data_IF_209179249527
#
_entry.id   IF_209179249527
#
_cell.length_a   1.000
_cell.length_b   1.000
_cell.length_c   1.000
_cell.angle_alpha   90.00
_cell.angle_beta   90.00
_cell.angle_gamma   90.00
#
_symmetry.space_group_name_H-M   'P 1'
#
loop_
_entity.id
_entity.type
_entity.pdbx_description
1 polymer ?
#
# COMPACT_ATOMS: atom_id res chain seq x y z
N UNK A 1 1.94 -22.79 43.62
CA UNK A 1 2.69 -22.20 42.74
C UNK A 1 2.14 -21.53 41.87
N UNK A 2 2.18 -20.21 41.64
CA UNK A 2 1.23 -19.10 40.81
C UNK A 2 2.30 -19.25 39.56
N UNK A 3 1.85 -19.87 38.28
CA UNK A 3 1.92 -19.54 36.94
C UNK A 3 2.41 -18.26 36.20
N UNK A 4 3.36 -17.79 36.49
CA UNK A 4 4.40 -16.66 36.03
C UNK A 4 3.93 -16.80 34.42
N UNK A 5 2.70 -15.90 33.77
CA UNK A 5 2.65 -15.63 32.67
C UNK A 5 3.82 -14.89 32.35
N UNK A 6 5.10 -16.10 31.10
CA UNK A 6 5.78 -15.17 30.50
C UNK A 6 5.09 -14.03 29.67
N UNK A 7 5.70 -13.09 30.24
CA UNK A 7 4.84 -11.45 29.40
C UNK A 7 6.05 -11.67 28.32
N UNK A 8 5.46 -11.65 27.01
CA UNK A 8 6.17 -11.45 25.90
C UNK A 8 6.85 -10.14 25.86
N UNK A 9 7.52 -9.37 26.52
CA UNK A 9 8.09 -7.65 26.62
C UNK A 9 9.15 -7.67 25.75
N UNK A 10 9.43 -8.15 24.74
CA UNK A 10 9.92 -7.53 23.72
C UNK A 10 9.29 -6.25 23.27
N UNK A 11 9.97 -5.03 22.61
CA UNK A 11 9.30 -3.97 21.42
C UNK A 11 9.29 -4.52 21.04
N UNK A 12 7.90 -4.03 20.23
CA UNK A 12 7.07 -4.40 19.44
C UNK A 12 7.83 -3.69 18.06
N UNK A 13 8.45 -4.18 17.48
CA UNK A 13 8.91 -3.71 16.23
C UNK A 13 7.69 -3.31 15.37
N UNK A 14 8.44 -1.76 14.57
CA UNK A 14 8.03 -0.99 13.65
C UNK A 14 7.80 -1.08 12.33
N UNK A 15 6.86 -0.97 11.68
CA UNK A 15 6.70 -1.21 10.13
C UNK A 15 7.66 0.08 9.55
N UNK A 16 8.70 -0.80 8.76
CA UNK A 16 9.59 0.47 7.89
C UNK A 16 8.93 0.94 6.95
N UNK A 17 9.12 2.03 6.87
CA UNK A 17 8.66 2.58 5.31
C UNK A 17 9.48 3.57 5.02
N UNK A 18 9.53 3.37 3.99
CA UNK A 18 10.15 4.30 2.79
C UNK A 18 9.65 5.33 1.99
N UNK A 19 9.43 6.65 2.12
CA UNK A 19 9.67 7.26 0.83
C UNK A 19 10.10 7.83 -0.29
N UNK A 20 10.14 7.16 -1.33
CA UNK A 20 11.07 7.27 -2.89
C UNK A 20 10.95 8.71 -3.41
N UNK A 21 11.34 9.31 -2.68
CA UNK A 21 11.30 10.89 -3.04
C UNK A 21 12.00 11.19 -4.58
N UNK A 22 11.90 12.04 -5.61
CA UNK A 22 12.38 12.04 -6.58
C UNK A 22 12.37 14.03 -6.70
N UNK A 23 13.12 14.79 -7.47
CA UNK A 23 12.65 16.28 -7.77
C UNK A 23 11.34 16.48 -8.47
N UNK A 24 10.52 17.64 -7.71
CA UNK A 24 9.16 17.27 -8.55
C UNK A 24 8.11 16.31 -7.72
N UNK A 25 8.45 15.94 -6.63
CA UNK A 25 7.13 14.97 -6.40
C UNK A 25 5.73 15.79 -5.76
N UNK A 26 4.82 15.36 -5.57
CA UNK A 26 3.90 16.32 -4.69
C UNK A 26 4.19 16.44 -3.87
N UNK A 27 3.78 17.24 -2.77
CA UNK A 27 3.25 17.79 -1.39
C UNK A 27 2.61 16.63 -0.46
N UNK A 28 1.33 16.44 -1.12
CA UNK A 28 0.32 16.03 -0.61
C UNK A 28 0.45 14.85 -0.53
N UNK A 29 1.01 13.94 -1.84
CA UNK A 29 1.25 12.76 -1.84
C UNK A 29 2.45 12.18 -0.86
N UNK A 30 3.07 13.08 -0.08
CA UNK A 30 4.33 12.61 1.18
C UNK A 30 3.65 13.20 2.34
N UNK A 31 2.92 14.26 2.35
CA UNK A 31 2.03 14.58 3.70
C UNK A 31 1.28 13.88 4.47
N UNK A 32 0.47 13.50 3.33
CA UNK A 32 -0.92 12.58 3.66
C UNK A 32 -0.52 11.61 4.13
N UNK A 33 0.09 10.22 3.68
CA UNK A 33 0.71 9.27 4.10
C UNK A 33 1.29 9.19 5.67
N UNK A 34 2.22 10.66 5.71
CA UNK A 34 3.35 10.93 6.70
C UNK A 34 2.22 11.29 7.91
N UNK A 35 1.10 11.86 7.90
CA UNK A 35 0.40 12.01 8.60
C UNK A 35 -0.18 11.48 9.16
N UNK A 36 -0.57 9.97 8.48
CA UNK A 36 -1.73 8.96 9.00
C UNK A 36 -0.53 8.16 9.77
N UNK A 37 0.65 7.75 9.34
CA UNK A 37 1.56 6.57 9.38
C UNK A 37 2.00 7.38 10.94
N UNK A 38 2.34 8.64 10.84
CA UNK A 38 2.92 8.81 12.26
C UNK A 38 2.38 8.73 13.51
N UNK A 39 0.95 9.03 13.29
CA UNK A 39 0.22 9.22 14.12
C UNK A 39 -0.44 7.89 14.92
N UNK A 40 -0.11 6.65 13.99
CA UNK A 40 -0.79 5.44 14.49
C UNK A 40 -0.02 4.67 15.38
N UNK A 41 -0.44 3.82 16.39
CA UNK A 41 -0.33 3.48 17.76
C UNK A 41 -0.43 1.88 17.10
N UNK A 42 0.22 1.15 17.65
CA UNK A 42 0.08 -0.69 18.10
C UNK A 42 -0.40 -0.90 19.34
N UNK A 43 -0.70 -0.04 20.49
CA UNK A 43 -1.66 0.54 21.46
C UNK A 43 -1.85 1.45 21.57
N UNK A 44 -3.21 1.55 21.57
CA UNK A 44 -3.80 3.38 21.70
C UNK A 44 -3.80 3.68 23.11
N UNK A 45 -3.73 2.86 23.60
CA UNK A 45 -3.28 3.50 25.11
C UNK A 45 -1.30 3.85 25.54
N UNK A 46 -1.00 3.19 24.70
CA UNK A 46 0.65 3.55 25.12
C UNK A 46 1.29 4.67 23.72
N UNK A 47 1.02 6.38 24.50
CA UNK A 47 1.75 6.95 23.17
C UNK A 47 3.33 6.44 22.44
N UNK A 48 4.19 5.85 23.12
CA UNK A 48 5.46 5.16 22.77
C UNK A 48 5.18 3.44 21.79
N UNK A 49 4.43 3.56 21.72
CA UNK A 49 3.60 2.38 20.86
C UNK A 49 3.65 2.74 19.10
N UNK A 50 4.52 3.61 18.04
CA UNK A 50 3.92 3.97 17.39
C UNK A 50 4.64 2.78 16.59
N UNK A 51 3.41 2.48 15.38
CA UNK A 51 3.37 0.99 14.60
C UNK A 51 4.45 1.66 13.62
N UNK A 52 4.60 2.55 12.96
CA UNK A 52 5.54 2.85 11.67
C UNK A 52 6.35 3.95 11.76
N UNK A 53 7.71 3.30 11.53
CA UNK A 53 9.27 4.13 11.06
C UNK A 53 8.95 4.24 9.60
N UNK A 54 8.48 6.16 9.01
CA UNK A 54 9.19 6.64 8.45
C UNK A 54 10.64 7.24 7.84
N UNK A 55 11.69 6.67 6.83
CA UNK A 55 12.36 7.56 6.01
C UNK A 55 12.13 7.97 4.68
N UNK A 56 13.57 8.91 4.34
CA UNK A 56 12.99 9.54 3.52
C UNK A 56 14.04 8.76 2.39
N UNK A 57 14.22 8.52 1.17
CA UNK A 57 14.79 8.45 0.36
C UNK A 57 15.29 9.51 -1.11
N UNK A 58 15.97 10.36 -1.60
CA UNK A 58 15.91 10.86 -2.51
C UNK A 58 17.60 11.01 -3.46
N UNK A 59 17.03 11.13 -4.68
CA UNK A 59 18.46 11.29 -5.56
C UNK A 59 19.35 12.79 -5.38
N UNK A 60 19.04 13.45 -3.90
CA UNK A 60 19.84 14.40 -3.48
C UNK A 60 19.67 14.59 -2.09
N UNK A 61 20.33 15.24 -1.18
CA UNK A 61 20.49 15.40 0.30
C UNK A 61 19.30 15.75 0.31
N UNK A 62 18.21 16.54 -0.49
CA UNK A 62 17.18 17.56 -0.03
C UNK A 62 16.36 17.62 -1.59
N UNK A 63 15.22 16.72 -1.23
CA UNK A 63 13.84 16.99 -2.44
C UNK A 63 13.14 18.41 -2.25
N UNK A 64 12.81 19.04 -3.22
CA UNK A 64 11.81 19.54 -3.72
C UNK A 64 10.47 19.47 -4.73
N UNK A 65 9.64 19.60 -4.06
CA UNK A 65 8.22 19.32 -3.84
C UNK A 65 7.92 20.28 -5.47
N UNK A 66 6.85 19.80 -6.41
CA UNK A 66 6.35 20.87 -6.94
C UNK A 66 5.75 22.32 -6.43
N UNK A 67 4.97 22.05 -5.32
CA UNK A 67 4.16 22.99 -4.52
C UNK A 67 5.59 23.56 -3.65
N UNK A 68 7.06 23.49 -3.95
CA UNK A 68 8.19 24.48 -3.31
C UNK A 68 8.13 23.45 -1.66
N UNK A 69 7.85 22.65 -1.04
CA UNK A 69 7.82 21.73 0.35
C UNK A 69 9.45 21.84 -0.06
N UNK A 70 10.39 21.44 0.54
CA UNK A 70 12.08 20.65 0.73
C UNK A 70 11.71 20.10 2.09
N UNK A 71 12.13 18.66 1.41
CA UNK A 71 12.27 17.81 2.71
C UNK A 71 13.87 16.97 2.29
N UNK A 72 14.19 16.63 3.65
CA UNK A 72 15.99 16.61 3.89
C UNK A 72 15.60 14.80 3.46
N UNK A 73 16.47 14.42 2.86
CA UNK A 73 16.33 12.66 2.46
C UNK A 73 17.35 12.46 4.03
N UNK A 74 16.62 11.08 4.05
CA UNK A 74 17.82 10.41 5.18
C UNK A 74 18.90 9.49 4.61
N UNK A 75 18.89 9.10 3.29
CA UNK A 75 19.68 8.56 2.69
C UNK A 75 19.43 8.50 1.16
N UNK A 76 20.64 8.10 0.51
CA UNK A 76 20.42 8.39 -1.08
C UNK A 76 20.44 6.90 -1.40
N UNK A 77 19.85 6.50 -3.05
CA UNK A 77 19.07 5.43 -3.59
C UNK A 77 20.32 4.57 -3.46
N UNK A 78 21.66 4.63 -3.09
CA UNK A 78 22.58 3.53 -3.27
C UNK A 78 22.83 3.10 -2.09
N UNK A 79 22.21 3.76 -0.94
CA UNK A 79 22.74 3.24 0.49
C UNK A 79 21.11 2.71 1.09
N UNK A 80 19.83 3.24 0.18
CA UNK A 80 18.79 2.36 0.34
C UNK A 80 18.60 1.14 -0.26
N UNK A 81 19.48 0.79 -1.18
CA UNK A 81 19.22 -0.64 -2.05
C UNK A 81 20.09 -1.45 -1.11
N UNK A 82 21.18 -1.01 -0.57
CA UNK A 82 21.96 -1.56 0.50
C UNK A 82 21.43 -2.18 1.27
N UNK A 83 20.18 -1.50 2.20
CA UNK A 83 19.50 -1.47 3.39
C UNK A 83 17.65 -1.95 2.97
N UNK A 84 17.61 -2.44 1.98
CA UNK A 84 16.33 -2.73 1.07
C UNK A 84 15.60 -3.73 1.52
N UNK A 85 15.88 -4.47 2.08
CA UNK A 85 15.83 -5.56 2.87
C UNK A 85 14.67 -5.15 4.47
N UNK A 86 15.25 -4.14 4.68
CA UNK A 86 14.57 -3.74 6.18
C UNK A 86 13.32 -3.56 5.77
N UNK A 87 13.00 -2.67 5.14
CA UNK A 87 11.94 -1.75 4.84
C UNK A 87 10.60 -2.47 4.38
N UNK A 88 9.65 -2.60 4.80
CA UNK A 88 8.22 -3.22 4.66
C UNK A 88 7.23 -2.35 3.84
N UNK A 89 7.19 -0.99 3.98
CA UNK A 89 6.73 -0.94 2.64
C UNK A 89 7.26 0.53 2.27
N UNK A 90 7.50 0.43 0.47
CA UNK A 90 7.90 1.69 -0.25
C UNK A 90 6.43 2.52 -0.54
N UNK A 91 6.76 3.81 -0.35
CA UNK A 91 5.16 4.62 -0.58
C UNK A 91 6.10 5.66 -1.91
N UNK A 92 5.64 5.67 -3.15
CA UNK A 92 6.00 6.18 -4.19
C UNK A 92 4.77 7.27 -4.47
N UNK A 93 5.49 8.31 -4.44
CA UNK A 93 4.32 9.94 -4.50
C UNK A 93 4.11 9.89 -6.42
N UNK A 94 3.22 10.57 -6.25
CA UNK A 94 3.44 11.47 -7.52
C UNK A 94 3.95 12.62 -7.98
N UNK A 95 3.00 13.59 -8.64
CA UNK A 95 3.81 15.06 -9.12
C UNK A 95 4.59 15.05 -10.32
N UNK A 96 4.77 15.74 -11.08
CA UNK A 96 5.40 16.28 -12.43
C UNK A 96 6.86 15.65 -12.58
N UNK A 97 7.82 15.32 -11.75
CA UNK A 97 8.84 14.84 -11.44
C UNK A 97 8.45 13.69 -12.19
N UNK A 98 7.51 12.86 -12.09
CA UNK A 98 7.28 11.12 -12.41
C UNK A 98 7.68 11.24 -13.79
N UNK A 99 7.43 12.61 -14.38
CA UNK A 99 7.54 12.32 -16.10
C UNK A 99 9.02 12.33 -16.20
N UNK A 100 9.75 12.94 -15.77
CA UNK A 100 11.51 13.15 -15.90
C UNK A 100 11.87 11.89 -15.28
N UNK A 101 11.38 11.35 -14.55
CA UNK A 101 11.81 9.64 -14.09
C UNK A 101 11.68 8.84 -14.91
N UNK A 102 10.30 8.75 -15.65
CA UNK A 102 10.30 7.85 -16.69
C UNK A 102 10.88 7.98 -18.26
N UNK A 103 11.41 9.81 -18.31
CA UNK A 103 11.76 10.11 -19.43
C UNK A 103 13.89 9.37 -19.43
N UNK A 104 13.91 9.80 -17.97
CA UNK A 104 15.60 9.55 -17.95
C UNK A 104 15.57 8.35 -17.10
N UNK A 105 14.59 7.41 -17.31
CA UNK A 105 15.15 5.94 -16.48
C UNK A 105 15.54 5.96 -15.42
N UNK A 106 15.89 7.18 -14.68
CA UNK A 106 16.42 7.19 -12.95
C UNK A 106 15.34 6.56 -11.77
N UNK A 107 16.28 6.50 -10.91
CA UNK A 107 15.20 6.13 -9.77
C UNK A 107 14.20 7.10 -9.12
N UNK A 108 12.87 6.36 -8.89
CA UNK A 108 12.87 4.96 -7.88
C UNK A 108 12.56 3.66 -8.98
N UNK A 109 13.29 3.47 -10.21
CA UNK A 109 13.06 2.82 -10.81
C UNK A 109 13.64 1.29 -10.59
N UNK A 110 14.79 1.99 -10.38
CA UNK A 110 15.79 0.34 -10.14
C UNK A 110 15.78 -0.17 -9.01
N UNK A 111 15.06 0.61 -7.68
CA UNK A 111 14.73 0.53 -6.36
C UNK A 111 13.88 -0.28 -6.33
N UNK A 112 12.59 0.00 -7.17
CA UNK A 112 11.21 -0.49 -6.96
C UNK A 112 11.46 -1.61 -7.70
N UNK A 113 12.40 -1.91 -9.05
CA UNK A 113 12.19 -3.68 -9.73
C UNK A 113 13.40 -4.65 -8.43
N UNK A 114 14.78 -3.93 -8.01
CA UNK A 114 14.82 -5.08 -6.89
C UNK A 114 14.23 -5.12 -5.73
N UNK A 115 13.30 -4.32 -5.44
CA UNK A 115 12.01 -4.75 -4.49
C UNK A 115 11.45 -5.83 -4.63
N UNK A 116 10.93 -5.22 -5.92
CA UNK A 116 9.94 -6.36 -6.00
C UNK A 116 11.08 -7.80 -5.94
N UNK A 117 12.20 -7.95 -6.86
CA UNK A 117 13.13 -8.80 -6.79
C UNK A 117 13.50 -9.60 -5.46
N UNK A 118 13.19 -9.12 -4.60
CA UNK A 118 13.48 -9.43 -2.84
C UNK A 118 12.83 -10.46 -2.54
N UNK A 119 10.94 -9.39 -3.01
CA UNK A 119 9.60 -10.12 -2.34
C UNK A 119 9.98 -11.42 -2.99
N UNK A 120 9.61 -11.32 -4.60
CA UNK A 120 10.11 -13.07 -4.99
C UNK A 120 10.78 -13.67 -4.58
N UNK A 121 11.82 -13.30 -4.02
CA UNK A 121 12.86 -13.91 -3.46
C UNK A 121 12.72 -14.63 -2.31
N UNK A 122 11.66 -14.18 -1.59
CA UNK A 122 11.86 -14.07 -0.15
C UNK A 122 10.00 -14.05 0.59
N UNK A 123 9.14 -14.65 -0.22
CA UNK A 123 7.74 -14.23 -0.31
C UNK A 123 6.80 -14.14 1.08
N UNK A 124 7.79 -14.65 1.72
CA UNK A 124 7.25 -15.15 3.58
C UNK A 124 7.44 -13.64 4.60
N UNK A 125 8.09 -12.54 3.64
CA UNK A 125 8.20 -11.26 4.24
C UNK A 125 7.07 -10.53 3.64
N UNK A 126 6.11 -9.71 4.29
CA UNK A 126 5.17 -9.39 3.71
C UNK A 126 5.83 -7.92 3.15
N UNK A 127 5.58 -7.49 1.91
CA UNK A 127 6.34 -6.48 1.38
C UNK A 127 5.27 -5.60 0.95
N UNK A 128 5.19 -4.20 0.66
CA UNK A 128 4.13 -3.39 0.13
C UNK A 128 4.52 -1.76 -0.65
N UNK A 129 4.02 -2.11 -1.75
CA UNK A 129 4.18 -0.63 -2.71
C UNK A 129 2.86 0.21 -2.68
N UNK A 130 2.69 1.41 -2.38
CA UNK A 130 2.00 2.07 -2.22
C UNK A 130 2.42 3.24 -3.01
N UNK A 131 1.54 3.51 -4.66
CA UNK A 131 2.04 4.41 -5.51
C UNK A 131 0.73 5.08 -5.31
N UNK A 132 1.02 7.03 -5.24
CA UNK A 132 -0.02 7.31 -5.29
C UNK A 132 -0.05 8.81 -6.27
N UNK A 133 -1.77 8.49 -6.99
CA UNK A 133 -1.99 9.72 -7.94
C UNK A 133 -0.95 8.88 -9.39
N UNK A 134 -0.44 9.91 -10.05
CA UNK A 134 0.53 9.20 -11.49
C UNK A 134 1.91 8.44 -11.29
N UNK A 135 1.98 8.66 -9.30
CA UNK A 135 3.05 7.94 -9.20
C UNK A 135 3.26 5.95 -9.22
N UNK A 136 1.95 5.64 -9.64
CA UNK A 136 1.14 4.05 -10.54
C UNK A 136 1.90 4.14 -12.10
N UNK A 137 2.39 5.21 -12.96
CA UNK A 137 3.00 5.11 -13.70
C UNK A 137 4.60 4.83 -14.13
N UNK A 138 5.40 5.26 -12.80
CA UNK A 138 6.19 4.29 -12.71
C UNK A 138 6.34 2.62 -12.35
N UNK A 139 5.47 2.17 -11.39
CA UNK A 139 5.17 0.90 -11.47
C UNK A 139 4.71 0.41 -13.24
N UNK A 140 4.05 1.12 -13.65
CA UNK A 140 3.31 0.71 -14.85
C UNK A 140 4.48 0.34 -16.01
N UNK A 141 5.59 1.31 -15.77
CA UNK A 141 6.64 1.23 -16.70
C UNK A 141 7.53 0.13 -16.33
N UNK A 142 7.57 -0.49 -15.12
CA UNK A 142 8.50 -1.69 -15.07
C UNK A 142 7.52 -2.99 -14.87
N UNK A 143 6.52 -2.89 -15.53
CA UNK A 143 5.39 -4.19 -15.73
C UNK A 143 5.15 -4.68 -14.54
N UNK A 144 5.45 -3.75 -13.40
CA UNK A 144 4.89 -4.44 -12.00
C UNK A 144 3.68 -4.76 -12.26
N UNK A 145 2.23 -3.68 -12.82
CA UNK A 145 0.77 -4.14 -12.42
C UNK A 145 0.41 -5.07 -13.83
N UNK A 146 0.95 -5.71 -14.11
CA UNK A 146 0.83 -6.80 -14.85
C UNK A 146 -0.24 -8.18 -14.77
N UNK A 147 -1.28 -8.42 -14.96
CA UNK A 147 -2.12 -9.25 -14.38
C UNK A 147 -3.01 -8.68 -13.17
N UNK A 148 -2.72 -7.61 -12.69
CA UNK A 148 -3.09 -6.43 -11.40
C UNK A 148 -4.23 -5.43 -11.68
N UNK A 149 -4.78 -5.19 -10.70
CA UNK A 149 -5.39 -4.23 -11.12
C UNK A 149 -5.03 -2.75 -10.88
N UNK A 150 -5.17 -1.86 -10.94
CA UNK A 150 -4.52 -0.26 -10.60
C UNK A 150 -5.42 1.07 -10.98
N UNK A 151 -5.26 1.93 -10.38
CA UNK A 151 -5.96 3.41 -10.71
C UNK A 151 -4.65 4.12 -10.78
N UNK A 152 -5.01 5.84 -11.11
CA UNK A 152 -4.61 6.94 -11.03
C UNK A 152 -4.99 7.95 -11.12
N UNK A 153 -4.09 9.21 -10.81
CA UNK A 153 -5.34 10.45 -11.50
C UNK A 153 -5.81 10.44 -12.68
N UNK A 154 -7.36 10.69 -12.41
CA UNK A 154 -8.45 10.49 -13.45
C UNK A 154 -7.91 10.83 -14.75
N UNK A 155 -6.93 12.57 -14.84
CA UNK A 155 -6.73 12.96 -15.73
C UNK A 155 -5.45 11.97 -16.87
N UNK A 156 -5.40 10.92 -16.46
CA UNK A 156 -4.09 10.05 -16.57
C UNK A 156 -4.34 8.32 -16.52
N UNK A 157 -5.45 7.84 -17.17
CA UNK A 157 -5.70 6.79 -16.95
C UNK A 157 -5.80 6.08 -18.64
N UNK A 158 -6.04 7.01 -19.15
CA UNK A 158 -5.81 6.37 -20.80
C UNK A 158 -3.73 6.22 -20.94
N UNK A 159 -3.49 7.22 -20.60
CA UNK A 159 -1.64 7.28 -20.04
C UNK A 159 -1.33 6.21 -19.03
N UNK A 160 -1.83 5.72 -18.22
CA UNK A 160 -0.98 4.45 -17.83
C UNK A 160 -2.22 2.66 -18.10
N UNK A 161 -2.98 3.26 -18.97
CA UNK A 161 -3.38 1.94 -19.96
C UNK A 161 -2.69 1.73 -20.78
N UNK A 162 -2.07 2.56 -21.41
CA UNK A 162 -1.00 2.89 -22.28
C UNK A 162 0.03 2.45 -21.93
N UNK A 163 0.57 2.80 -21.03
CA UNK A 163 2.32 2.24 -20.32
C UNK A 163 2.21 0.64 -19.91
N UNK A 164 0.71 0.04 -19.18
CA UNK A 164 0.62 -1.14 -18.76
C UNK A 164 0.47 -1.90 -20.06
N UNK A 165 -0.23 -1.56 -21.41
CA UNK A 165 -0.55 -2.43 -22.55
C UNK A 165 0.83 -2.29 -23.48
N UNK A 166 2.06 -1.43 -23.05
CA UNK A 166 3.25 -1.23 -23.78
C UNK A 166 3.88 -2.22 -22.71
N UNK A 167 3.95 -2.31 -21.13
CA UNK A 167 4.65 -3.61 -20.58
C UNK A 167 4.28 -4.81 -21.22
N UNK A 168 2.85 -5.44 -20.96
CA UNK A 168 2.53 -6.07 -21.42
C UNK A 168 2.98 -6.67 -22.61
N UNK A 169 2.61 -5.91 -23.75
CA UNK A 169 3.24 -6.17 -24.66
C UNK A 169 5.02 -6.50 -24.91
N UNK A 170 6.00 -6.12 -24.42
CA UNK A 170 7.08 -6.02 -24.15
C UNK A 170 7.52 -7.67 -23.33
N UNK A 171 6.54 -7.90 -22.22
CA UNK A 171 7.27 -8.68 -21.62
C UNK A 171 6.10 -10.13 -21.84
N UNK A 172 5.48 -10.25 -23.04
CA UNK A 172 4.51 -11.02 -23.24
C UNK A 172 3.63 -11.67 -22.24
N UNK A 173 2.90 -10.72 -21.48
CA UNK A 173 2.26 -10.45 -20.33
C UNK A 173 0.45 -10.39 -19.80
N UNK A 174 0.11 -10.91 -18.43
CA UNK A 174 -1.36 -10.14 -18.96
C UNK A 174 -1.66 -9.08 -18.74
N UNK A 175 -2.97 -8.06 -19.03
CA UNK A 175 -2.81 -6.91 -19.43
C UNK A 175 -3.20 -6.76 -17.75
N UNK A 176 -2.99 -5.40 -16.75
CA UNK A 176 -3.38 -4.79 -15.93
C UNK A 176 -4.85 -3.81 -16.32
N UNK A 177 -5.82 -3.95 -15.42
CA UNK A 177 -7.38 -3.70 -15.07
C UNK A 177 -7.19 -2.39 -14.71
N UNK A 178 -7.45 -1.34 -14.87
CA UNK A 178 -7.49 0.39 -15.21
C UNK A 178 -8.73 0.46 -14.47
N UNK A 179 -8.68 0.79 -13.14
CA UNK A 179 -9.91 1.09 -12.21
C UNK A 179 -10.03 2.68 -12.30
N UNK A 180 -11.66 3.26 -12.53
CA UNK A 180 -11.83 4.54 -12.20
C UNK A 180 -12.01 4.68 -10.20
N UNK A 181 -10.81 4.04 -9.84
CA UNK A 181 -11.29 3.97 -7.91
C UNK A 181 -10.93 4.81 -7.38
N UNK A 182 -10.96 4.72 -6.06
CA UNK A 182 -10.25 6.02 -4.93
C UNK A 182 -8.86 5.16 -4.73
N UNK A 183 -8.99 4.01 -4.44
CA UNK A 183 -7.65 3.62 -4.54
C UNK A 183 -8.35 1.97 -4.64
N UNK A 184 -6.88 1.33 -4.81
CA UNK A 184 -7.32 -0.32 -5.50
C UNK A 184 -5.94 -1.14 -4.36
N UNK A 185 -6.28 -2.03 -4.26
CA UNK A 185 -5.53 -2.72 -3.60
C UNK A 185 -5.72 -4.16 -4.10
N UNK A 186 -4.09 -4.91 -4.28
CA UNK A 186 -4.42 -6.30 -5.07
C UNK A 186 -3.49 -6.81 -3.62
N UNK A 187 -3.49 -8.09 -3.51
CA UNK A 187 -3.03 -9.48 -3.09
C UNK A 187 -3.21 -8.80 -1.41
N UNK A 188 -4.17 -8.39 -0.90
CA UNK A 188 -4.90 -8.16 0.28
C UNK A 188 -4.90 -9.07 1.02
N UNK A 189 -4.29 -9.27 2.71
CA UNK A 189 -4.28 -10.22 3.36
C UNK A 189 -5.08 -9.76 4.56
N UNK A 190 -6.27 -10.32 4.80
CA UNK A 190 -7.20 -10.45 5.87
C UNK A 190 -7.15 -11.64 6.65
N UNK A 191 -8.02 -11.59 7.62
CA UNK A 191 -8.62 -12.80 7.95
C UNK A 191 -10.21 -12.25 7.92
N UNK A 192 -10.63 -13.53 6.91
CA UNK A 192 -11.81 -12.40 6.24
C UNK A 192 -12.77 -13.07 7.13
N UNK A 193 -12.67 -14.18 8.10
CA UNK A 193 -13.97 -14.50 8.96
C UNK A 193 -15.17 -15.40 8.44
N UNK A 194 -15.81 -15.77 8.80
CA UNK A 194 -17.10 -16.74 8.45
C UNK A 194 -17.69 -15.70 7.44
N UNK A 195 -17.75 -14.68 7.06
CA UNK A 195 -18.40 -13.55 6.05
C UNK A 195 -17.84 -12.45 5.63
N UNK A 196 -17.05 -13.35 4.41
CA UNK A 196 -15.82 -12.16 4.03
C UNK A 196 -16.55 -10.83 3.21
N UNK A 197 -18.09 -10.71 2.90
CA UNK A 197 -18.90 -9.47 2.48
C UNK A 197 -18.99 -8.47 3.75
N UNK A 198 -18.84 -9.00 5.20
CA UNK A 198 -18.90 -8.14 5.82
C UNK A 198 -17.58 -7.42 6.78
N UNK A 199 -16.39 -7.40 5.82
CA UNK A 199 -14.91 -7.41 6.09
C UNK A 199 -14.75 -6.05 5.40
N UNK A 200 -14.66 -4.98 6.43
CA UNK A 200 -14.34 -3.60 6.68
C UNK A 200 -13.90 -2.80 5.38
N UNK A 201 -12.82 -3.88 4.81
CA UNK A 201 -11.48 -3.44 3.92
C UNK A 201 -11.74 -3.80 2.36
N UNK A 202 -13.01 -4.85 1.93
CA UNK A 202 -13.53 -5.27 1.01
C UNK A 202 -14.68 -4.81 0.39
N UNK A 203 -14.80 -3.66 -0.76
CA UNK A 203 -15.65 -2.97 -1.82
C UNK A 203 -15.43 -4.35 -3.09
N UNK A 204 -15.95 -5.84 -3.00
CA UNK A 204 -15.47 -6.03 -4.48
C UNK A 204 -16.76 -5.64 -5.35
N UNK A 205 -15.70 -5.13 -6.50
CA UNK A 205 -16.41 -5.08 -7.59
C UNK A 205 -16.54 -6.72 -8.31
N UNK A 206 -16.95 -7.09 -8.44
CA UNK A 206 -16.97 -8.02 -9.63
C UNK A 206 -16.28 -8.35 -10.46
N UNK A 207 -15.38 -8.99 -10.90
CA UNK A 207 -14.98 -9.58 -12.14
C UNK A 207 -16.23 -9.55 -13.59
N UNK A 208 -17.47 -9.85 -13.37
CA UNK A 208 -18.32 -10.40 -14.04
C UNK A 208 -19.32 -8.87 -14.71
N UNK A 209 -19.72 -9.44 -15.84
CA UNK A 209 -20.66 -8.40 -16.44
C UNK A 209 -22.03 -8.33 -15.57
N UNK A 210 -22.72 -7.37 -15.16
CA UNK A 210 -23.60 -7.12 -14.55
C UNK A 210 -24.48 -8.03 -14.77
N UNK A 211 -25.44 -8.44 -14.67
CA UNK A 211 -26.36 -9.09 -14.68
C UNK A 211 -27.80 -8.26 -15.06
N UNK A 212 -28.45 -8.62 -15.80
CA UNK A 212 -29.39 -7.34 -16.01
C UNK A 212 -30.67 -6.99 -14.85
N UNK A 213 -30.24 -7.92 -13.84
CA UNK A 213 -31.30 -7.27 -12.74
C UNK A 213 -30.59 -7.08 -11.42
N UNK A 214 -31.05 -5.76 -11.24
CA UNK A 214 -30.28 -4.69 -10.51
C UNK A 214 -31.12 -5.12 -8.94
N UNK A 215 -29.88 -5.16 -8.05
CA UNK A 215 -30.43 -5.13 -6.40
C UNK A 215 -30.93 -3.76 -6.04
N UNK A 216 -32.09 -4.17 -5.52
CA UNK A 216 -32.82 -2.97 -4.25
C UNK A 216 -31.89 -3.53 -3.19
N UNK A 217 -30.73 -1.94 -2.82
CA UNK A 217 -30.08 -2.91 -1.38
C UNK A 217 -30.85 -1.73 0.03
N UNK A 218 -31.75 -2.34 0.73
CA UNK A 218 -32.04 -2.00 1.90
C UNK A 218 -32.01 -2.85 2.75
N UNK A 219 -30.89 -2.86 3.50
CA UNK A 219 -30.33 -3.66 4.51
C UNK A 219 -29.80 -3.27 5.76
N UNK A 220 -30.15 -2.76 6.66
CA UNK A 220 -29.73 -1.93 7.66
C UNK A 220 -28.43 -2.60 8.30
N UNK A 221 -27.24 -1.66 8.28
CA UNK A 221 -25.91 -2.14 8.56
C UNK A 221 -26.02 -2.45 10.43
N UNK A 222 -25.70 -3.75 10.35
CA UNK A 222 -25.25 -4.11 11.82
C UNK A 222 -23.75 -4.21 12.35
N UNK A 223 -23.40 -3.39 13.33
CA UNK A 223 -21.84 -3.36 13.55
C UNK A 223 -21.51 -4.71 13.48
N UNK A 224 -20.19 -4.75 12.65
CA UNK A 224 -19.09 -5.98 12.89
C UNK A 224 -18.44 -6.10 14.20
N UNK A 225 -18.29 -7.29 14.75
CA UNK A 225 -17.58 -7.97 15.69
C UNK A 225 -16.16 -8.43 15.20
N UNK A 226 -15.42 -7.39 14.64
CA UNK A 226 -13.74 -7.50 14.08
C UNK A 226 -13.11 -7.89 15.76
N UNK A 227 -12.74 -9.35 15.88
CA UNK A 227 -12.10 -9.46 17.15
C UNK A 227 -11.31 -8.64 17.31
N UNK A 228 -11.62 -7.91 18.69
CA UNK A 228 -10.91 -6.97 19.36
C UNK A 228 -9.44 -7.53 19.73
N UNK A 229 -8.59 -6.77 18.83
CA UNK A 229 -7.03 -7.21 19.38
C UNK A 229 -6.23 -8.14 18.23
N UNK A 230 -6.16 -8.15 17.13
CA UNK A 230 -5.64 -8.94 16.26
C UNK A 230 -3.81 -7.88 16.37
N UNK A 231 -3.22 -9.21 16.65
CA UNK A 231 -1.75 -8.99 16.15
C UNK A 231 -1.76 -9.43 15.08
N UNK A 232 -2.02 -8.24 14.24
CA UNK A 232 -2.32 -8.86 12.75
C UNK A 232 -0.75 -9.42 11.59
N UNK A 233 0.40 -8.39 12.91
CA UNK A 233 1.76 -8.63 12.13
C UNK A 233 2.15 -9.59 12.62
N UNK A 234 1.47 -10.14 13.95
CA UNK A 234 2.72 -11.27 14.27
C UNK A 234 1.79 -12.90 14.33
N UNK A 235 0.57 -12.66 13.96
CA UNK A 235 -0.21 -13.66 13.39
C UNK A 235 -0.31 -13.87 11.83
N UNK A 236 0.13 -13.28 11.02
CA UNK A 236 0.35 -13.37 9.68
C UNK A 236 1.29 -14.42 9.69
N UNK A 237 2.12 -14.92 10.55
CA UNK A 237 2.88 -16.58 10.56
C UNK A 237 1.67 -17.29 10.97
N UNK A 238 1.03 -17.39 10.96
CA UNK A 238 -0.26 -18.63 10.65
C UNK A 238 0.05 -19.13 9.11
N UNK A 239 -0.05 -20.54 8.98
CA UNK A 239 0.31 -20.98 7.90
C UNK A 239 -0.41 -20.89 6.72
N UNK A 240 -0.54 -19.62 6.14
CA UNK A 240 -0.35 -18.84 4.38
C UNK A 240 0.38 -20.04 3.57
N UNK A 241 -0.36 -20.59 2.33
CA UNK A 241 0.65 -21.58 1.96
C UNK A 241 1.62 -20.78 0.79
N UNK A 242 2.70 -20.57 1.14
CA UNK A 242 3.95 -19.76 0.61
C UNK A 242 3.75 -20.60 -0.83
N UNK A 243 3.54 -21.88 -1.38
CA UNK A 243 3.13 -22.05 -2.91
C UNK A 243 2.44 -21.21 -3.68
N UNK A 244 1.21 -21.12 -3.00
CA UNK A 244 0.53 -20.44 -3.50
C UNK A 244 0.65 -18.67 -3.75
N UNK A 245 1.36 -18.10 -2.97
CA UNK A 245 2.00 -16.82 -3.15
C UNK A 245 2.77 -16.48 -4.20
N UNK A 246 3.65 -17.56 -4.47
CA UNK A 246 5.00 -17.96 -5.30
C UNK A 246 4.17 -17.95 -6.65
N UNK A 247 2.69 -17.98 -6.84
CA UNK A 247 2.30 -18.72 -8.04
C UNK A 247 1.24 -17.44 -8.69
N UNK A 248 1.14 -16.31 -7.35
CA UNK A 248 0.20 -14.78 -7.72
C UNK A 248 1.34 -13.94 -8.10
N UNK A 249 0.79 -12.71 -9.04
CA UNK A 249 2.07 -12.01 -9.29
C UNK A 249 2.76 -11.29 -8.47
N UNK A 250 3.86 -10.92 -8.51
CA UNK A 250 4.89 -10.28 -7.80
C UNK A 250 4.96 -11.22 -6.39
N UNK A 251 5.07 -12.82 -6.65
CA UNK A 251 5.24 -13.40 -5.44
C UNK A 251 4.16 -13.58 -4.21
N UNK A 252 2.64 -12.75 -4.82
CA UNK A 252 1.96 -12.07 -3.32
C UNK A 252 2.47 -10.69 -2.93
N UNK A 253 3.30 -10.16 -3.16
CA UNK A 253 3.36 -8.38 -2.94
C UNK A 253 2.80 -7.56 -2.73
N UNK A 254 1.63 -7.22 -1.62
CA UNK A 254 1.15 -6.31 -1.62
C UNK A 254 1.00 -4.74 -2.63
N UNK A 255 0.19 -4.65 -3.71
CA UNK A 255 0.42 -3.69 -4.65
C UNK A 255 -0.86 -2.54 -4.27
N UNK A 256 -0.85 -1.51 -3.94
CA UNK A 256 -2.00 -0.30 -3.76
C UNK A 256 -1.04 0.75 -4.51
N UNK A 257 -2.62 1.11 -5.42
CA UNK A 257 -2.46 1.85 -6.17
C UNK A 257 -3.38 3.31 -6.01
N UNK A 258 -3.39 4.34 -6.05
CA UNK A 258 -4.13 5.50 -5.61
C UNK A 258 -4.92 6.62 -6.67
N UNK A 259 -5.68 7.24 -7.14
CA UNK A 259 -6.93 8.01 -8.33
C UNK A 259 -6.16 9.15 -7.96
N UNK A 260 -5.44 9.59 -6.76
CA UNK A 260 -5.46 11.38 -6.77
C UNK A 260 -4.70 11.64 -5.27
N UNK A 261 -4.00 12.67 -5.38
CA UNK A 261 -3.41 13.69 -4.09
C UNK A 261 -4.42 13.27 -3.01
N UNK A 262 -5.02 13.15 -2.84
CA UNK A 262 -6.28 13.01 -1.29
C UNK A 262 -6.11 11.59 -0.94
N UNK A 263 -6.19 10.73 -1.91
CA UNK A 263 -5.88 9.09 -1.65
C UNK A 263 -5.40 8.40 -1.49
N UNK A 264 -4.25 9.51 -1.39
CA UNK A 264 -2.65 8.41 -0.13
C UNK A 264 -3.63 8.98 1.16
N UNK A 265 -4.06 9.43 1.47
CA UNK A 265 -4.82 9.52 3.26
C UNK A 265 -5.24 8.58 3.59
N UNK A 266 -6.45 8.21 2.33
CA UNK A 266 -7.61 7.02 1.94
C UNK A 266 -6.84 5.50 2.61
N UNK A 267 -5.61 5.38 0.81
CA UNK A 267 -4.89 3.96 1.41
C UNK A 267 -3.93 4.16 2.81
N UNK A 268 -3.21 5.13 2.73
CA UNK A 268 -2.58 5.21 4.03
C UNK A 268 -3.58 4.90 5.65
N UNK A 269 -4.57 4.89 5.78
CA UNK A 269 -5.57 4.60 6.84
C UNK A 269 -5.83 2.86 6.42
N UNK A 270 -6.16 2.45 5.31
CA UNK A 270 -5.87 1.45 4.42
C UNK A 270 -4.46 0.51 5.19
N UNK A 271 -3.44 0.82 5.38
CA UNK A 271 -2.34 0.36 5.20
C UNK A 271 -2.63 0.33 6.73
N UNK A 272 -2.53 1.29 7.66
CA UNK A 272 -2.38 1.57 9.41
C UNK A 272 -3.54 0.35 9.23
N UNK A 273 -4.54 0.37 9.07
CA UNK A 273 -5.89 -1.00 9.06
C UNK A 273 -5.45 -2.61 9.16
N UNK A 274 -4.44 -2.24 8.08
CA UNK A 274 -3.91 -4.07 7.70
C UNK A 274 -2.77 -4.41 8.52
N UNK A 275 -1.96 -3.21 8.58
CA UNK A 275 -0.32 -3.61 9.52
C UNK A 275 -0.37 -3.39 11.03
N UNK A 276 -1.23 -2.42 11.15
CA UNK A 276 -1.07 -2.52 12.81
C UNK A 276 -2.80 -2.84 13.46
N UNK A 277 -3.35 -1.81 13.42
CA UNK A 277 -5.05 -2.07 13.42
C UNK A 277 -6.08 -1.91 12.67
N UNK A 278 -7.89 -2.24 12.55
CA UNK A 278 -8.61 -1.52 12.52
C UNK A 278 -8.97 -0.10 13.35
N UNK A 279 -8.96 -0.35 14.61
CA UNK A 279 -9.05 0.32 15.76
C UNK A 279 -7.52 1.22 15.80
N UNK A 280 -7.15 1.14 15.17
CA UNK A 280 -5.92 2.43 15.32
C UNK A 280 -6.10 3.23 14.03
N UNK A 281 -6.39 2.51 13.14
CA UNK A 281 -6.77 3.47 11.75
C UNK A 281 -8.16 4.40 11.98
N UNK A 282 -9.22 3.89 12.68
CA UNK A 282 -10.26 4.74 13.21
C UNK A 282 -9.95 5.68 14.26
N UNK A 283 -9.60 5.68 14.98
CA UNK A 283 -8.79 6.40 16.24
C UNK A 283 -7.76 7.75 15.10
N UNK A 284 -6.73 6.95 13.85
CA UNK A 284 -6.26 8.57 13.47
C UNK A 284 -7.21 8.99 13.01
N UNK A 285 -8.11 8.32 11.39
CA UNK A 285 -8.80 9.14 11.50
C UNK A 285 -10.11 10.18 12.02
N UNK A 286 -10.27 10.16 12.93
CA UNK A 286 -10.90 10.48 14.32
C UNK A 286 -10.02 11.61 14.52
N UNK A 287 -9.26 11.51 14.86
CA UNK A 287 -8.14 12.51 15.28
C UNK A 287 -7.50 13.98 14.58
N UNK A 288 -7.59 13.06 13.18
CA UNK A 288 -7.30 14.29 12.05
C UNK A 288 -8.88 14.73 11.65
N UNK A 289 -9.85 14.11 12.54
CA UNK A 289 -10.92 14.78 11.77
C UNK A 289 -11.51 14.19 10.13
N UNK A 290 -10.91 13.49 9.61
CA UNK A 290 -11.03 12.80 8.35
C UNK A 290 -11.69 11.98 8.29
N UNK A 291 -12.83 12.00 7.12
CA UNK A 291 -13.67 10.53 7.00
C UNK A 291 -13.26 10.07 5.83
N UNK A 292 -12.53 8.70 6.36
CA UNK A 292 -11.88 7.65 5.74
C UNK A 292 -12.39 7.51 4.13
N UNK A 293 -12.55 7.45 3.00
CA UNK A 293 -13.41 7.09 2.04
C UNK A 293 -12.80 5.22 1.30
N UNK A 294 -13.57 4.67 1.32
CA UNK A 294 -12.85 3.30 1.34
C UNK A 294 -12.42 3.31 -0.17
N UNK A 295 -11.53 2.28 -0.92
CA UNK A 295 -11.42 2.17 -2.12
C UNK A 295 -11.74 0.18 -2.52
N UNK A 296 -11.35 -0.18 -3.37
CA UNK A 296 -11.67 -1.49 -4.00
C UNK A 296 -10.53 -2.10 -3.59
N UNK A 297 -10.93 -3.43 -3.14
CA UNK A 297 -9.46 -4.87 -2.83
C UNK A 297 -9.89 -5.62 -3.98
N UNK A 298 -8.91 -6.06 -4.57
CA UNK A 298 -9.19 -6.99 -5.47
C UNK A 298 -7.97 -8.21 -5.03
N UNK A 299 -8.99 -9.70 -5.30
CA UNK A 299 -8.52 -11.05 -4.72
C UNK A 299 -7.46 -10.97 -3.56
N UNK A 300 -8.24 -10.61 -2.32
CA UNK A 300 -8.22 -10.78 -1.38
C UNK A 300 -7.46 -12.38 -0.55
N UNK A 301 -6.69 -12.89 -0.03
CA UNK A 301 -6.50 -13.85 0.27
C UNK A 301 -6.22 -13.62 1.98
N UNK A 302 -6.90 -14.99 2.19
CA UNK A 302 -7.74 -15.35 3.60
C UNK A 302 -6.41 -15.99 4.79
N UNK A 303 -5.76 -15.07 5.39
CA UNK A 303 -5.07 -15.40 5.94
C UNK A 303 -4.57 -16.50 7.28
#
# INVERSE_FOLDING_TARGET
MSAVADSTEGPIEQVKVLFALFPGYNTLDVAGPLEVLSRSLQDPKDKASKAFNCQFVGTSAAMTSVQGLTIKADMDYEDANDELEDFDVIIVPGGEGVFDVLKNKSEPLDLLTKYVELHEKAPSKERTILAIDVGSLLLAQQGMLEGLAATTHPDYYVRLETICQEAARRDMSMRTDVMEERYVVNNARFDLGENPDENPYIVKKSREPPSPEGPNMQHARRKSIARKGSNAWRDSRRRESIARRAQMPLGGMRVITTGGVTAGLDASLYLVGSLASHDSALEVARVMQYTWVKGVTVDAIDV
#
